data_IF_181151091110
#
_entry.id   IF_181151091110
#
_cell.length_a   1.000
_cell.length_b   1.000
_cell.length_c   1.000
_cell.angle_alpha   90.00
_cell.angle_beta   90.00
_cell.angle_gamma   90.00
#
_symmetry.space_group_name_H-M   'P 1'
#
loop_
_entity.id
_entity.type
_entity.pdbx_description
1 polymer ?
#
# COMPACT_ATOMS: atom_id res chain seq x y z
N UNK A 1 -7.11 8.65 21.04
CA UNK A 1 -5.97 10.06 21.20
C UNK A 1 -6.41 10.73 21.93
N UNK A 2 -5.97 11.01 22.93
CA UNK A 2 -6.34 11.65 24.56
C UNK A 2 -4.28 12.35 24.74
N UNK A 3 -3.86 11.68 23.85
CA UNK A 3 -2.32 12.16 24.75
C UNK A 3 -1.95 13.88 23.84
N UNK A 4 -1.34 14.60 24.58
CA UNK A 4 -1.08 16.39 24.23
C UNK A 4 0.12 15.99 23.75
N UNK A 5 0.26 16.63 22.85
CA UNK A 5 1.92 16.51 22.11
C UNK A 5 2.78 17.29 22.75
N UNK A 6 4.00 16.72 23.27
CA UNK A 6 4.92 17.13 24.05
C UNK A 6 5.43 18.77 23.46
N UNK A 7 5.76 19.48 24.55
CA UNK A 7 6.33 20.67 25.03
C UNK A 7 7.23 20.90 23.42
N UNK A 8 8.21 19.83 23.21
CA UNK A 8 9.45 20.24 22.23
C UNK A 8 8.77 20.25 20.91
N UNK A 9 7.64 19.66 20.80
CA UNK A 9 6.85 19.31 18.98
C UNK A 9 5.71 20.51 18.91
N UNK A 10 5.06 21.20 19.83
CA UNK A 10 4.61 22.50 20.12
C UNK A 10 5.20 23.88 20.09
N UNK A 11 6.68 24.15 20.70
CA UNK A 11 8.14 24.71 20.31
C UNK A 11 8.40 24.92 19.05
N UNK A 12 8.12 23.79 18.52
CA UNK A 12 8.94 23.58 16.98
C UNK A 12 8.19 24.34 15.83
N UNK A 13 6.40 24.25 16.01
CA UNK A 13 5.55 24.98 15.43
C UNK A 13 5.50 26.37 15.61
N UNK A 14 5.30 26.43 16.84
CA UNK A 14 5.82 28.01 17.37
C UNK A 14 7.10 28.84 17.01
N UNK A 15 8.31 27.64 16.73
CA UNK A 15 9.46 28.24 16.12
C UNK A 15 9.45 28.74 14.66
N UNK A 16 8.64 27.64 13.71
CA UNK A 16 8.20 28.25 12.60
C UNK A 16 7.54 29.35 12.30
N UNK A 17 6.67 30.21 13.19
CA UNK A 17 5.77 31.22 13.58
C UNK A 17 7.10 32.14 13.37
N UNK A 18 7.55 32.17 14.26
CA UNK A 18 8.45 32.92 14.86
C UNK A 18 9.48 33.36 13.37
N UNK A 19 9.56 32.37 12.28
CA UNK A 19 10.29 32.55 10.84
C UNK A 19 9.50 33.08 10.36
N UNK A 20 7.91 33.63 10.34
CA UNK A 20 7.43 34.67 8.97
C UNK A 20 7.45 33.50 7.76
N UNK A 21 6.90 32.31 8.03
CA UNK A 21 7.36 31.23 7.14
C UNK A 21 5.35 31.62 6.15
N UNK A 22 5.40 32.01 4.87
CA UNK A 22 3.91 32.40 4.20
C UNK A 22 2.98 30.59 3.91
N UNK A 23 4.33 29.76 4.13
CA UNK A 23 3.33 28.21 3.78
C UNK A 23 3.87 27.39 3.94
N UNK A 24 2.99 26.10 4.60
CA UNK A 24 3.98 25.05 4.80
C UNK A 24 3.71 23.92 3.72
N UNK A 25 4.98 23.46 3.55
CA UNK A 25 5.12 22.31 2.34
C UNK A 25 5.40 21.18 3.46
N UNK A 26 4.16 20.15 3.53
CA UNK A 26 5.09 18.84 4.29
C UNK A 26 5.13 17.43 3.33
N UNK A 27 6.06 17.51 3.74
CA UNK A 27 6.73 15.98 2.92
C UNK A 27 6.91 14.45 3.43
N UNK A 28 6.12 13.28 2.79
CA UNK A 28 5.65 12.52 3.03
C UNK A 28 4.83 11.88 2.88
N UNK A 29 4.47 10.19 3.03
CA UNK A 29 3.12 9.60 3.37
C UNK A 29 1.97 10.14 4.10
N UNK A 30 2.23 10.57 5.38
CA UNK A 30 1.37 11.31 6.41
C UNK A 30 2.43 11.85 7.33
N UNK A 31 1.63 12.85 7.79
CA UNK A 31 2.74 13.76 9.39
C UNK A 31 1.95 13.16 10.50
N UNK A 32 2.65 14.09 11.66
CA UNK A 32 1.81 13.47 13.00
C UNK A 32 0.37 14.54 13.22
N UNK A 33 0.63 15.65 12.69
CA UNK A 33 -0.14 16.97 12.65
C UNK A 33 -1.65 17.02 13.09
N UNK A 34 -2.11 16.10 11.61
CA UNK A 34 -3.73 15.96 11.29
C UNK A 34 -3.86 14.75 12.17
N UNK A 35 -3.06 14.26 12.89
CA UNK A 35 -3.47 13.19 14.05
C UNK A 35 -3.73 13.19 15.42
N UNK A 36 -3.04 14.92 15.40
CA UNK A 36 -2.82 15.25 17.14
C UNK A 36 -4.58 15.02 17.88
N UNK A 37 -4.71 15.40 18.73
CA UNK A 37 -5.79 15.18 19.25
C UNK A 37 -6.90 16.72 19.20
N UNK A 38 -7.84 16.14 18.98
CA UNK A 38 -8.96 17.20 18.58
C UNK A 38 -9.83 16.06 17.59
N UNK A 39 -10.84 17.52 17.33
CA UNK A 39 -11.98 16.90 16.32
C UNK A 39 -11.76 16.16 15.12
N UNK A 40 -13.24 15.91 14.77
CA UNK A 40 -12.39 15.05 13.21
C UNK A 40 -12.25 15.69 12.12
N UNK A 41 -12.86 16.59 11.91
CA UNK A 41 -13.48 17.16 11.04
C UNK A 41 -13.67 18.93 11.84
N UNK A 42 -13.88 19.84 10.75
CA UNK A 42 -14.35 21.21 11.34
C UNK A 42 -13.35 21.61 12.87
N UNK A 43 -12.16 21.30 12.81
CA UNK A 43 -11.44 22.01 14.15
C UNK A 43 -11.98 22.93 14.68
N UNK A 44 -11.87 23.45 15.75
CA UNK A 44 -12.20 24.80 16.61
C UNK A 44 -10.68 24.89 17.03
N UNK A 45 -10.54 26.31 17.59
CA UNK A 45 -9.15 26.74 18.19
C UNK A 45 -8.73 25.50 19.29
N UNK A 46 -9.30 24.76 20.08
CA UNK A 46 -9.22 24.21 21.10
C UNK A 46 -8.51 22.70 20.35
N UNK A 47 -8.62 22.34 19.18
CA UNK A 47 -7.76 21.22 18.81
C UNK A 47 -6.14 21.68 18.31
N UNK A 48 -5.45 20.65 18.70
CA UNK A 48 -3.93 21.14 18.16
C UNK A 48 -3.65 20.88 17.10
N UNK A 49 -4.10 20.56 15.99
CA UNK A 49 -3.70 20.84 14.13
C UNK A 49 -3.71 22.25 14.20
N UNK A 50 -4.99 22.94 14.73
CA UNK A 50 -5.44 24.33 14.34
C UNK A 50 -4.59 24.93 15.17
N UNK A 51 -4.33 24.89 16.49
CA UNK A 51 -3.87 25.29 17.29
C UNK A 51 -2.28 25.43 16.36
N UNK A 52 -1.53 24.99 16.13
CA UNK A 52 -0.17 24.51 15.74
C UNK A 52 -0.33 25.60 14.26
N UNK A 53 -1.15 25.51 13.64
CA UNK A 53 -1.07 26.18 11.89
C UNK A 53 -1.61 27.02 11.57
N UNK A 54 -2.72 27.28 12.34
CA UNK A 54 -3.68 28.41 12.38
C UNK A 54 -3.67 28.96 10.89
N UNK A 55 -3.32 29.72 10.29
CA UNK A 55 -3.44 30.60 9.21
C UNK A 55 -2.79 29.68 7.72
N UNK A 56 -1.80 29.10 8.26
CA UNK A 56 -1.32 28.74 7.43
C UNK A 56 -1.56 27.77 6.00
N UNK A 57 -1.68 28.20 4.70
CA UNK A 57 -1.49 27.55 3.48
C UNK A 57 -0.54 26.43 3.83
N UNK A 58 -1.36 24.90 3.91
CA UNK A 58 -0.65 23.63 3.83
C UNK A 58 -0.95 22.78 2.83
N UNK A 59 0.07 22.56 2.05
CA UNK A 59 1.08 22.28 0.53
C UNK A 59 1.06 20.42 1.07
N UNK A 60 0.66 19.70 0.04
CA UNK A 60 1.19 18.29 1.02
C UNK A 60 1.06 17.60 -0.32
N UNK A 61 2.57 17.27 -0.97
CA UNK A 61 2.59 16.19 -2.08
C UNK A 61 2.31 14.77 -0.85
N UNK A 62 1.21 14.08 -2.14
CA UNK A 62 0.68 12.98 -1.12
C UNK A 62 0.29 11.67 -2.33
N UNK A 63 0.32 10.47 -2.39
CA UNK A 63 0.70 9.28 -2.72
C UNK A 63 -1.03 9.04 -3.21
N UNK A 64 -0.96 8.88 -4.54
CA UNK A 64 -2.45 8.99 -5.22
C UNK A 64 -3.33 7.25 -4.05
N UNK A 65 -2.09 6.21 -4.23
CA UNK A 65 -3.00 5.44 -3.57
C UNK A 65 -3.46 5.08 -1.91
N UNK A 66 -3.01 6.26 -1.51
CA UNK A 66 -3.64 6.63 -0.46
C UNK A 66 -4.37 7.37 0.05
N UNK A 67 -5.27 7.34 -0.49
CA UNK A 67 -6.62 7.83 -0.24
C UNK A 67 -7.20 8.48 1.16
N UNK A 68 -6.92 7.70 2.33
CA UNK A 68 -7.52 7.92 3.62
C UNK A 68 -7.11 8.42 4.31
N UNK A 69 -5.29 8.71 4.28
CA UNK A 69 -4.65 9.58 4.97
C UNK A 69 -4.66 10.58 4.50
N UNK A 70 -4.66 10.61 2.93
CA UNK A 70 -4.61 12.47 2.05
C UNK A 70 -5.83 12.74 2.86
N UNK A 71 -7.35 12.45 2.98
CA UNK A 71 -8.21 12.69 3.52
C UNK A 71 -8.48 13.18 5.24
N UNK A 72 -7.48 12.69 6.13
CA UNK A 72 -7.73 13.34 6.67
C UNK A 72 -6.98 14.31 7.00
N UNK A 73 -5.25 14.68 6.23
CA UNK A 73 -5.05 15.83 5.96
C UNK A 73 -5.79 17.00 5.36
N UNK A 74 -6.58 16.87 4.70
CA UNK A 74 -7.51 17.67 3.66
C UNK A 74 -8.47 18.14 5.30
N UNK A 75 -9.25 17.41 5.80
CA UNK A 75 -9.78 17.49 7.04
C UNK A 75 -9.46 18.36 8.12
N UNK A 76 -8.58 17.94 8.25
CA UNK A 76 -8.06 18.41 9.66
C UNK A 76 -6.36 19.47 9.48
N UNK A 77 -6.00 19.82 8.55
CA UNK A 77 -5.40 20.93 8.35
C UNK A 77 -5.58 21.66 7.54
N UNK A 78 -6.52 21.71 6.44
CA UNK A 78 -6.98 22.10 5.48
C UNK A 78 -6.06 21.87 4.21
N UNK A 79 -5.34 20.55 4.30
CA UNK A 79 -4.47 20.60 3.15
C UNK A 79 -4.84 20.56 1.43
N UNK A 80 -4.47 20.40 0.92
CA UNK A 80 -4.24 20.67 -0.85
C UNK A 80 -2.84 20.04 -1.03
N UNK A 81 -3.62 18.38 -0.76
CA UNK A 81 -2.71 17.24 -1.51
C UNK A 81 -2.65 17.29 -2.82
N UNK A 82 -1.55 17.18 -3.15
CA UNK A 82 -1.00 17.60 -4.70
C UNK A 82 -0.96 15.87 -4.64
N UNK A 83 -1.51 14.93 -5.85
CA UNK A 83 -1.30 13.62 -5.73
C UNK A 83 0.32 13.51 -6.75
N UNK A 84 0.76 12.13 -6.36
CA UNK A 84 2.11 11.60 -6.84
C UNK A 84 1.97 10.41 -7.15
N UNK A 85 2.95 10.06 -8.02
CA UNK A 85 2.54 7.69 -8.25
C UNK A 85 2.88 7.31 -6.84
N UNK A 86 2.82 6.10 -7.14
CA UNK A 86 3.90 5.79 -6.05
C UNK A 86 4.72 5.05 -6.92
N UNK A 87 5.56 4.07 -6.41
CA UNK A 87 6.71 3.97 -7.41
C UNK A 87 6.38 3.01 -8.42
N UNK A 88 7.44 2.63 -9.42
CA UNK A 88 6.81 1.74 -10.57
C UNK A 88 6.87 0.23 -9.93
N UNK A 89 5.95 -0.27 -10.28
CA UNK A 89 5.81 -1.80 -10.13
C UNK A 89 6.66 -2.64 -11.25
N UNK A 90 7.66 -3.18 -10.78
CA UNK A 90 8.38 -4.15 -11.89
C UNK A 90 7.22 -5.70 -11.12
N UNK A 91 7.46 -6.99 -12.35
CA UNK A 91 7.34 -8.15 -11.92
C UNK A 91 8.69 -8.60 -10.91
N UNK A 92 8.29 -9.60 -10.31
CA UNK A 92 9.17 -10.46 -9.67
C UNK A 92 10.06 -11.56 -10.95
N UNK A 93 11.29 -11.13 -11.31
CA UNK A 93 11.52 -11.50 -12.66
C UNK A 93 12.35 -12.97 -11.41
N UNK A 94 12.46 -13.93 -12.04
CA UNK A 94 13.48 -15.30 -11.90
C UNK A 94 14.35 -15.05 -10.72
N UNK A 95 13.77 -15.78 -9.64
CA UNK A 95 14.78 -15.90 -8.52
C UNK A 95 14.72 -14.42 -7.37
N UNK A 96 13.39 -14.42 -6.79
CA UNK A 96 13.25 -14.10 -6.18
C UNK A 96 14.35 -15.05 -4.63
N UNK A 97 15.22 -15.80 -4.76
CA UNK A 97 15.68 -16.50 -3.71
C UNK A 97 15.63 -18.22 -4.40
N UNK A 98 14.25 -17.85 -5.42
CA UNK A 98 14.19 -19.13 -5.72
C UNK A 98 14.49 -20.14 -6.81
N UNK A 99 15.18 -19.42 -7.72
CA UNK A 99 15.47 -19.91 -8.89
C UNK A 99 15.94 -21.18 -9.20
N UNK A 100 16.52 -22.00 -8.10
CA UNK A 100 16.28 -23.35 -8.44
C UNK A 100 15.82 -24.51 -7.73
N UNK A 101 14.35 -23.99 -6.75
CA UNK A 101 13.04 -24.56 -6.87
C UNK A 101 12.73 -24.90 -8.09
N UNK A 102 12.26 -23.65 -8.91
CA UNK A 102 11.89 -23.17 -10.37
C UNK A 102 12.40 -24.30 -11.36
N UNK A 103 13.48 -24.27 -11.09
CA UNK A 103 14.07 -25.60 -12.04
C UNK A 103 14.20 -26.68 -12.10
N UNK A 104 14.09 -27.23 -10.96
CA UNK A 104 13.52 -28.49 -10.18
C UNK A 104 12.23 -28.89 -10.70
N UNK A 105 11.19 -28.13 -10.68
CA UNK A 105 9.86 -28.12 -10.33
C UNK A 105 9.39 -28.20 -12.60
N UNK A 106 10.05 -27.46 -13.22
CA UNK A 106 9.81 -27.38 -14.63
C UNK A 106 10.90 -28.96 -14.88
N UNK A 107 11.90 -29.47 -14.84
CA UNK A 107 12.35 -30.62 -14.70
C UNK A 107 11.52 -31.75 -14.37
N UNK A 108 10.76 -31.51 -13.20
CA UNK A 108 9.43 -32.37 -12.54
C UNK A 108 9.20 -32.61 -13.65
N UNK A 109 7.87 -31.89 -13.88
CA UNK A 109 6.90 -31.75 -14.79
C UNK A 109 6.96 -31.98 -16.27
N UNK A 110 8.47 -31.77 -16.93
CA UNK A 110 8.67 -32.51 -17.92
C UNK A 110 9.38 -34.12 -17.77
N UNK A 111 9.16 -34.38 -16.59
CA UNK A 111 9.87 -35.91 -16.08
C UNK A 111 8.60 -36.82 -16.29
N UNK A 112 7.17 -36.58 -16.29
CA UNK A 112 5.98 -36.74 -15.99
C UNK A 112 5.76 -37.96 -17.65
N UNK A 113 5.03 -38.64 -17.23
CA UNK A 113 4.96 -40.14 -18.04
C UNK A 113 6.09 -41.01 -18.85
N UNK A 114 7.41 -40.23 -18.16
CA UNK A 114 8.55 -41.00 -18.84
C UNK A 114 9.35 -41.78 -18.18
N UNK A 115 10.08 -41.58 -16.82
CA UNK A 115 10.91 -42.20 -15.85
C UNK A 115 10.60 -42.26 -14.82
N UNK A 116 9.78 -42.54 -13.85
CA UNK A 116 9.56 -42.78 -12.86
C UNK A 116 10.32 -43.01 -11.41
N UNK A 117 11.82 -43.71 -11.68
CA UNK A 117 13.02 -43.69 -11.07
C UNK A 117 13.84 -41.69 -11.05
N UNK A 118 13.51 -40.97 -12.06
CA UNK A 118 13.51 -39.91 -12.37
C UNK A 118 12.96 -39.12 -11.13
N UNK A 119 11.63 -38.73 -11.44
CA UNK A 119 10.80 -38.06 -10.94
C UNK A 119 10.69 -38.46 -8.96
N UNK A 120 11.25 -39.47 -8.54
CA UNK A 120 11.03 -39.36 -7.37
C UNK A 120 12.77 -38.92 -6.61
N UNK A 121 13.68 -38.92 -7.67
CA UNK A 121 14.84 -38.26 -6.82
C UNK A 121 14.61 -36.72 -6.79
N UNK A 122 13.37 -36.15 -8.18
CA UNK A 122 13.34 -34.98 -8.11
C UNK A 122 12.56 -34.80 -6.95
N UNK A 123 11.50 -34.83 -6.52
CA UNK A 123 10.76 -34.93 -5.08
C UNK A 123 11.47 -34.46 -4.16
N UNK A 124 12.19 -35.32 -4.03
CA UNK A 124 13.39 -35.42 -2.94
C UNK A 124 14.15 -34.04 -2.83
N UNK A 125 15.00 -34.00 -4.34
CA UNK A 125 15.24 -32.49 -4.71
C UNK A 125 14.80 -31.05 -3.82
N UNK A 126 13.49 -31.77 -4.49
CA UNK A 126 12.72 -30.23 -4.59
C UNK A 126 12.16 -30.05 -2.85
N UNK A 127 11.64 -30.94 -2.30
CA UNK A 127 12.01 -30.92 -0.86
C UNK A 127 12.82 -30.34 0.15
N UNK A 128 14.27 -30.55 -0.35
CA UNK A 128 15.70 -30.25 0.36
C UNK A 128 15.79 -28.71 -0.15
N UNK A 129 15.63 -28.45 -1.33
CA UNK A 129 15.78 -27.46 -1.74
C UNK A 129 14.37 -26.17 -1.20
N UNK A 130 13.65 -26.94 -1.05
CA UNK A 130 12.00 -25.99 -0.30
C UNK A 130 12.88 -25.83 1.30
N UNK A 131 13.40 -26.64 1.71
CA UNK A 131 13.88 -26.53 3.32
C UNK A 131 14.95 -25.80 3.57
N UNK A 132 16.09 -25.58 2.55
CA UNK A 132 17.31 -24.88 2.13
C UNK A 132 17.09 -23.44 2.17
N UNK A 133 15.63 -22.89 2.04
CA UNK A 133 15.33 -21.56 1.89
C UNK A 133 14.50 -21.24 2.70
N UNK A 134 14.25 -22.50 3.31
CA UNK A 134 13.48 -21.56 5.04
C UNK A 134 11.67 -21.93 4.83
N UNK A 135 11.27 -22.69 3.13
CA UNK A 135 9.97 -22.90 2.73
C UNK A 135 9.24 -24.21 4.02
N UNK A 136 10.23 -25.03 4.24
CA UNK A 136 9.26 -25.85 4.91
C UNK A 136 8.37 -25.54 5.90
N UNK A 137 8.51 -25.04 7.08
CA UNK A 137 8.18 -24.26 7.77
C UNK A 137 6.72 -23.30 7.50
N UNK A 138 7.17 -22.29 6.94
CA UNK A 138 6.40 -21.64 5.70
C UNK A 138 5.15 -21.83 4.98
N UNK A 139 5.63 -23.21 4.42
CA UNK A 139 4.33 -23.58 4.09
C UNK A 139 3.52 -24.80 4.43
N UNK A 140 3.75 -25.13 5.77
CA UNK A 140 3.59 -26.03 6.51
C UNK A 140 3.41 -27.64 5.89
N UNK A 141 4.87 -28.10 5.32
CA UNK A 141 5.24 -29.14 4.21
C UNK A 141 5.05 -30.60 5.08
N UNK A 142 5.33 -30.18 6.31
CA UNK A 142 5.32 -31.66 7.32
C UNK A 142 3.83 -31.80 7.41
N UNK A 143 3.48 -33.38 6.64
CA UNK A 143 2.21 -33.88 6.87
C UNK A 143 1.29 -33.35 5.94
N UNK A 144 1.77 -32.32 5.05
CA UNK A 144 0.84 -32.42 3.76
C UNK A 144 0.58 -33.32 2.88
N UNK A 145 -0.82 -33.66 2.30
CA UNK A 145 -1.00 -34.14 1.67
C UNK A 145 -0.29 -34.47 0.04
N UNK A 146 -0.44 -33.10 -0.20
CA UNK A 146 1.20 -32.57 -1.64
C UNK A 146 1.37 -31.89 -1.42
N UNK A 147 3.17 -32.30 -0.94
CA UNK A 147 3.81 -30.97 -0.39
C UNK A 147 4.44 -30.41 -1.90
N UNK A 148 4.50 -31.11 -3.24
CA UNK A 148 5.31 -30.40 -4.02
C UNK A 148 4.17 -29.59 -5.21
N UNK A 149 2.64 -29.52 -4.77
CA UNK A 149 2.25 -29.28 -5.15
C UNK A 149 1.88 -27.57 -4.45
N UNK A 150 1.96 -27.46 -3.27
CA UNK A 150 2.41 -26.67 -2.44
C UNK A 150 3.45 -25.77 -2.57
N UNK A 151 4.69 -26.24 -2.82
CA UNK A 151 5.78 -25.78 -3.22
C UNK A 151 5.57 -25.04 -4.60
N UNK A 152 5.18 -25.77 -5.33
CA UNK A 152 4.82 -25.39 -7.33
C UNK A 152 3.93 -24.07 -7.13
N UNK A 153 2.52 -24.11 -6.32
CA UNK A 153 1.58 -22.68 -6.28
C UNK A 153 2.77 -21.40 -5.60
N UNK A 154 3.18 -21.86 -4.46
CA UNK A 154 3.80 -20.68 -4.27
C UNK A 154 4.99 -20.07 -4.71
N UNK A 155 5.69 -20.71 -5.82
CA UNK A 155 6.87 -20.60 -6.45
C UNK A 155 6.02 -20.21 -7.65
N UNK A 156 4.71 -20.17 -8.17
CA UNK A 156 3.84 -19.20 -9.01
C UNK A 156 3.48 -18.04 -8.58
N UNK A 157 2.75 -18.18 -7.14
CA UNK A 157 2.39 -17.02 -6.75
C UNK A 157 3.81 -15.89 -6.89
N UNK A 158 4.70 -16.14 -6.18
CA UNK A 158 5.92 -15.05 -6.04
C UNK A 158 6.21 -14.69 -7.21
N UNK A 159 6.67 -15.18 -8.67
CA UNK A 159 6.87 -15.16 -9.47
C UNK A 159 5.81 -14.28 -10.53
N UNK A 160 4.38 -14.42 -10.19
CA UNK A 160 3.42 -13.45 -10.15
C UNK A 160 3.58 -12.62 -9.53
N UNK A 161 4.12 -11.98 -8.47
CA UNK A 161 4.27 -11.13 -7.68
C UNK A 161 4.52 -9.54 -8.63
N UNK A 162 4.32 -7.95 -7.86
CA UNK A 162 5.00 -7.01 -8.27
C UNK A 162 5.22 -6.60 -7.43
N UNK A 163 6.45 -5.77 -6.96
CA UNK A 163 6.68 -4.84 -6.06
C UNK A 163 7.44 -3.63 -6.71
N UNK A 164 7.30 -2.72 -5.78
CA UNK A 164 8.00 -1.34 -6.25
C UNK A 164 9.28 -1.29 -6.44
N UNK A 165 9.72 -1.09 -7.72
CA UNK A 165 11.12 -0.28 -8.06
C UNK A 165 11.80 0.65 -8.16
N UNK A 166 13.00 1.00 -6.54
CA UNK A 166 13.53 2.05 -5.91
C UNK A 166 11.93 2.89 -5.31
N UNK A 167 12.35 3.94 -5.42
CA UNK A 167 11.56 5.52 -4.95
C UNK A 167 11.02 6.46 -6.24
N UNK A 168 9.67 7.09 -5.94
CA UNK A 168 9.26 8.01 -6.48
C UNK A 168 9.99 9.53 -6.67
N UNK A 169 10.50 9.84 -7.22
CA UNK A 169 10.99 11.47 -7.20
C UNK A 169 9.93 12.15 -7.68
N UNK A 170 9.73 12.73 -6.36
CA UNK A 170 8.28 13.76 -6.92
C UNK A 170 9.17 14.85 -7.58
N UNK A 171 8.17 15.54 -8.94
CA UNK A 171 8.66 15.88 -9.90
C UNK A 171 9.15 15.83 -10.87
N UNK A 172 9.88 14.29 -11.35
CA UNK A 172 10.17 13.82 -12.29
C UNK A 172 9.64 12.43 -13.18
N UNK A 173 9.89 11.95 -14.24
CA UNK A 173 9.33 11.13 -14.88
C UNK A 173 8.10 11.57 -15.65
N UNK A 174 6.99 10.46 -16.58
CA UNK A 174 6.01 11.56 -17.02
C UNK A 174 5.37 11.84 -16.24
N UNK A 175 5.10 12.25 -14.89
CA UNK A 175 3.81 12.75 -14.18
C UNK A 175 4.78 14.13 -13.43
N UNK A 176 6.05 13.94 -13.87
CA UNK A 176 6.92 15.13 -13.28
C UNK A 176 6.68 16.64 -13.70
N UNK A 177 6.07 16.90 -14.77
CA UNK A 177 5.57 18.19 -14.91
C UNK A 177 4.26 18.74 -14.79
N UNK A 178 3.62 17.35 -14.33
CA UNK A 178 1.97 17.85 -13.49
C UNK A 178 2.34 18.03 -12.47
N UNK A 179 3.12 17.59 -11.40
CA UNK A 179 3.60 17.42 -10.26
C UNK A 179 4.07 19.00 -9.74
N UNK A 180 5.27 18.97 -10.44
CA UNK A 180 5.68 20.49 -10.09
C UNK A 180 4.68 21.78 -10.15
N UNK A 181 3.63 21.75 -11.55
CA UNK A 181 2.96 22.61 -11.98
C UNK A 181 1.72 22.65 -10.86
N UNK A 182 1.17 21.76 -9.79
CA UNK A 182 0.39 21.45 -8.71
C UNK A 182 0.99 22.05 -7.32
N UNK A 183 2.13 21.69 -7.78
CA UNK A 183 2.92 22.59 -6.44
C UNK A 183 3.28 23.71 -7.10
N UNK A 184 3.26 24.46 -7.45
CA UNK A 184 3.81 25.55 -7.75
C UNK A 184 2.42 26.58 -8.03
N UNK A 185 1.28 26.20 -8.47
CA UNK A 185 -0.08 26.71 -8.64
C UNK A 185 -0.50 27.01 -6.60
N UNK A 186 0.01 25.79 -6.27
CA UNK A 186 -0.41 25.86 -4.53
C UNK A 186 0.12 27.37 -3.96
N UNK A 187 1.68 26.88 -4.03
CA UNK A 187 2.28 27.96 -3.34
C UNK A 187 2.15 29.70 -4.22
N UNK A 188 1.57 29.55 -5.47
CA UNK A 188 1.03 30.77 -6.23
C UNK A 188 -0.48 31.78 -5.24
N UNK A 189 -0.79 30.56 -4.89
CA UNK A 189 -1.93 30.83 -4.12
C UNK A 189 -3.23 30.36 -5.02
N UNK A 190 -2.93 29.82 -6.45
CA UNK A 190 -3.98 29.54 -7.48
C UNK A 190 -4.64 27.98 -7.00
N UNK A 191 -5.31 28.20 -7.45
CA UNK A 191 -6.77 26.84 -7.50
C UNK A 191 -5.86 25.41 -7.93
N UNK A 192 -5.20 24.49 -7.30
CA UNK A 192 -5.27 23.25 -8.11
C UNK A 192 -6.09 22.77 -8.43
N UNK A 193 -6.36 22.11 -9.87
CA UNK A 193 -7.22 21.15 -9.71
C UNK A 193 -7.75 19.98 -9.22
N UNK A 194 -8.99 19.54 -8.89
CA UNK A 194 -9.27 18.14 -8.34
C UNK A 194 -8.84 17.16 -9.03
N UNK A 195 -8.30 15.97 -8.02
CA UNK A 195 -7.94 14.58 -8.77
C UNK A 195 -8.49 13.24 -8.14
N UNK A 196 -8.88 12.59 -9.03
CA UNK A 196 -9.62 11.41 -7.92
C UNK A 196 -8.04 10.50 -7.29
N UNK A 197 -8.24 9.72 -6.72
CA UNK A 197 -7.46 8.98 -6.21
C UNK A 197 -7.54 7.09 -6.04
N UNK A 198 -6.77 6.67 -6.08
CA UNK A 198 -7.00 5.11 -5.80
C UNK A 198 -5.40 4.40 -6.64
N UNK A 199 -4.77 3.24 -6.77
CA UNK A 199 -3.90 2.93 -6.93
C UNK A 199 -4.19 2.68 -8.80
N UNK A 200 -3.13 3.35 -9.42
CA UNK A 200 -3.17 3.51 -11.12
C UNK A 200 -2.64 1.82 -11.23
N UNK A 201 -1.95 1.03 -10.47
CA UNK A 201 -2.21 -0.34 -10.70
C UNK A 201 -2.91 -1.37 -10.55
N UNK A 202 -4.45 -1.25 -9.91
CA UNK A 202 -5.51 -1.41 -9.72
C UNK A 202 -6.60 -1.42 -11.07
N UNK A 203 -6.13 -0.88 -11.61
CA UNK A 203 -6.89 -0.37 -12.94
C UNK A 203 -7.53 0.76 -12.87
N UNK A 204 -7.22 2.02 -12.30
CA UNK A 204 -7.44 3.57 -11.66
C UNK A 204 -6.95 4.07 -12.48
N UNK A 205 -6.90 3.94 -13.78
CA UNK A 205 -5.59 5.09 -15.06
C UNK A 205 -6.47 6.45 -14.82
N UNK A 206 -7.64 6.30 -14.31
CA UNK A 206 -8.58 7.85 -14.04
C UNK A 206 -7.91 8.60 -13.18
N UNK A 207 -7.01 8.46 -12.61
CA UNK A 207 -6.22 8.77 -11.39
C UNK A 207 -4.80 9.63 -11.63
N UNK A 208 -4.46 9.36 -13.03
CA UNK A 208 -3.67 9.93 -14.16
C UNK A 208 -4.30 11.21 -14.58
N UNK A 209 -3.20 12.22 -15.00
CA UNK A 209 -2.19 12.73 -14.68
C UNK A 209 -2.16 12.92 -13.02
N UNK A 210 -0.74 13.16 -12.58
CA UNK A 210 -0.90 13.56 -10.62
C UNK A 210 -0.71 15.01 -11.18
N UNK A 211 -0.60 15.32 -9.71
CA UNK A 211 -0.38 16.93 -9.93
C UNK A 211 -1.71 17.42 -9.17
N UNK A 212 -2.76 16.76 -9.10
CA UNK A 212 -4.12 16.97 -8.66
C UNK A 212 -4.40 17.70 -7.38
N UNK A 213 -5.30 18.63 -6.67
CA UNK A 213 -5.61 18.14 -5.57
C UNK A 213 -6.68 16.87 -5.46
N UNK A 214 -6.36 15.56 -4.46
CA UNK A 214 -6.95 14.78 -4.78
C UNK A 214 -8.09 14.65 -3.80
N UNK A 215 -9.29 14.14 -4.19
CA UNK A 215 -10.33 13.79 -3.46
C UNK A 215 -10.85 12.39 -3.33
N UNK A 216 -11.62 11.70 -2.36
CA UNK A 216 -11.90 10.42 -2.32
C UNK A 216 -13.01 10.31 -2.61
N UNK A 217 -13.87 8.69 -2.24
CA UNK A 217 -15.04 8.42 -2.84
C UNK A 217 -16.46 9.03 -2.45
N UNK A 218 -17.22 8.76 -2.42
CA UNK A 218 -18.62 9.16 -1.70
C UNK A 218 -18.88 7.80 -0.92
N UNK A 219 -19.02 8.36 0.28
CA UNK A 219 -19.12 7.28 1.32
C UNK A 219 -20.61 6.95 1.23
N UNK A 220 -21.76 7.08 1.09
CA UNK A 220 -23.04 6.98 0.76
C UNK A 220 -22.68 5.87 -0.21
N UNK A 221 -21.91 5.53 -1.34
CA UNK A 221 -21.77 4.94 -2.32
C UNK A 221 -21.09 3.66 -2.15
N UNK A 222 -20.04 3.13 -0.97
CA UNK A 222 -19.55 2.13 -0.47
C UNK A 222 -20.72 1.39 0.15
N UNK A 223 -20.13 -0.20 0.36
CA UNK A 223 -19.81 -0.86 -1.00
C UNK A 223 -20.36 -0.71 -2.21
N UNK A 224 -19.44 -0.68 -3.42
CA UNK A 224 -20.07 -0.71 -4.39
C UNK A 224 -20.45 -2.31 -4.82
N UNK A 225 -21.46 -2.37 -5.86
CA UNK A 225 -21.67 -4.26 -5.73
C UNK A 225 -20.90 -4.87 -6.33
N UNK A 226 -19.46 -4.04 -7.12
CA UNK A 226 -18.03 -5.10 -7.21
C UNK A 226 -17.37 -5.53 -5.83
N UNK A 227 -17.33 -4.66 -5.28
CA UNK A 227 -16.50 -4.69 -3.65
C UNK A 227 -17.40 -5.52 -3.04
N UNK A 228 -18.80 -5.53 -2.87
CA UNK A 228 -19.36 -6.53 -2.40
C UNK A 228 -19.43 -8.16 -2.67
N UNK A 229 -19.40 -8.55 -4.11
CA UNK A 229 -19.23 -9.46 -4.97
C UNK A 229 -17.70 -10.26 -4.13
N UNK A 230 -16.59 -9.13 -4.11
CA UNK A 230 -15.40 -9.54 -3.72
C UNK A 230 -15.67 -9.84 -2.07
N UNK A 231 -16.15 -9.18 -1.25
CA UNK A 231 -16.26 -9.30 0.55
C UNK A 231 -16.95 -10.48 0.27
N UNK A 232 -17.68 -10.94 -0.36
CA UNK A 232 -18.32 -12.27 -0.25
C UNK A 232 -17.52 -13.36 -0.19
N UNK A 233 -16.16 -13.63 -1.82
CA UNK A 233 -15.83 -14.14 -1.91
C UNK A 233 -14.89 -14.37 -0.69
N UNK A 234 -13.95 -13.13 -0.27
CA UNK A 234 -13.13 -13.34 0.94
C UNK A 234 -13.81 -14.05 2.21
N UNK A 235 -15.47 -13.57 2.93
CA UNK A 235 -15.62 -14.33 3.82
C UNK A 235 -16.17 -15.45 3.25
N UNK A 236 -16.31 -16.26 2.27
CA UNK A 236 -16.17 -17.66 1.81
C UNK A 236 -14.70 -18.51 2.33
N UNK A 237 -13.78 -17.72 1.92
CA UNK A 237 -12.25 -18.55 1.54
C UNK A 237 -11.78 -18.42 3.17
N UNK A 238 -12.41 -17.50 3.89
CA UNK A 238 -11.50 -17.48 4.99
C UNK A 238 -12.64 -18.79 5.62
N UNK A 239 -13.71 -18.89 5.75
CA UNK A 239 -14.63 -19.89 6.56
C UNK A 239 -14.30 -21.57 6.01
N UNK A 240 -14.16 -21.12 4.70
CA UNK A 240 -13.26 -22.32 4.07
C UNK A 240 -12.05 -23.17 4.69
N UNK A 241 -11.41 -22.16 4.70
CA UNK A 241 -9.91 -22.28 5.59
C UNK A 241 -9.99 -22.80 6.85
N UNK A 242 -10.56 -21.96 7.52
CA UNK A 242 -10.63 -21.97 8.85
C UNK A 242 -11.09 -23.61 9.00
N UNK A 243 -12.35 -24.01 8.12
CA UNK A 243 -12.66 -25.39 8.64
C UNK A 243 -11.73 -26.68 8.30
N UNK A 244 -11.12 -26.01 7.21
CA UNK A 244 -9.68 -27.02 6.92
C UNK A 244 -8.79 -26.80 7.64
N UNK A 245 -8.27 -26.22 8.23
CA UNK A 245 -7.58 -26.38 9.67
C UNK A 245 -7.95 -26.74 10.81
N UNK A 246 -9.08 -26.40 11.67
CA UNK A 246 -9.84 -26.28 12.45
C UNK A 246 -10.67 -27.67 13.06
N UNK A 247 -11.51 -27.62 11.93
CA UNK A 247 -12.33 -28.78 12.10
C UNK A 247 -13.70 -28.23 12.09
N UNK A 248 -13.88 -27.16 12.85
CA UNK A 248 -15.01 -26.58 13.42
C UNK A 248 -15.38 -25.23 12.42
N UNK A 249 -16.89 -24.93 12.45
CA UNK A 249 -16.95 -23.53 12.01
C UNK A 249 -16.29 -22.28 12.64
N UNK A 250 -15.86 -20.80 12.47
CA UNK A 250 -15.43 -19.97 13.09
C UNK A 250 -16.12 -19.09 13.92
N UNK A 251 -16.11 -19.23 15.54
CA UNK A 251 -16.77 -18.45 15.90
C UNK A 251 -16.88 -16.89 16.32
N UNK A 252 -16.16 -16.62 15.94
CA UNK A 252 -15.55 -15.00 16.04
C UNK A 252 -14.52 -14.60 15.15
N UNK A 253 -14.43 -13.48 14.42
CA UNK A 253 -12.95 -12.94 13.82
C UNK A 253 -12.59 -12.03 14.48
#
# INVERSE_FOLDING_TARGET
>A
LSRCPRHSYVAFYLWLRAQGIDALVHVGAHGTLEWLPGKAVALSDACWPEALTRDWPVLYPFIVNDPGEAAQAKRRLGAVTIGHVPPALVQAETGAGLGRLEALLDEYANADGLDPARRDRLRASIAEEADSVGLGETLGLAGAEDPLARIDAFVCDVKGSQFGEGLHVFGRGEQGAAERAGLLAGLAGERVPAGPSGSPYRGRADVLPTGRNLYAIDPRAVPSRAAQGQGVKLAEELLRRHMQEEGDYLRTL
#
